data_IF_893049978336
#
_entry.id   IF_893049978336
#
_cell.length_a   1.000
_cell.length_b   1.000
_cell.length_c   1.000
_cell.angle_alpha   90.00
_cell.angle_beta   90.00
_cell.angle_gamma   90.00
#
_symmetry.space_group_name_H-M   'P 1'
#
loop_
_entity.id
_entity.type
_entity.pdbx_description
1 polymer ?
#
# COMPACT_ATOMS: atom_id res chain seq x y z
N UNK A 1 -19.13 -7.51 21.85
CA UNK A 1 -17.70 -8.52 22.44
C UNK A 1 -17.18 -8.91 21.19
N UNK A 2 -16.07 -8.61 20.76
CA UNK A 2 -15.35 -9.16 19.50
C UNK A 2 -14.48 -10.33 19.60
N UNK A 3 -14.93 -12.00 19.45
CA UNK A 3 -14.49 -12.94 19.46
C UNK A 3 -13.35 -13.33 18.86
N UNK A 4 -12.50 -13.60 19.57
CA UNK A 4 -10.47 -13.37 19.48
C UNK A 4 -10.60 -14.23 18.47
N UNK A 5 -11.14 -15.73 18.29
CA UNK A 5 -10.87 -16.55 17.60
C UNK A 5 -11.56 -15.84 16.30
N UNK A 6 -12.59 -15.54 16.03
CA UNK A 6 -13.07 -14.86 15.22
C UNK A 6 -12.35 -13.42 14.41
N UNK A 7 -11.63 -12.88 15.02
CA UNK A 7 -10.49 -11.88 14.34
C UNK A 7 -9.09 -12.61 13.97
N UNK A 8 -8.38 -13.45 14.87
CA UNK A 8 -7.47 -14.41 13.73
C UNK A 8 -7.95 -14.87 12.44
N UNK A 9 -9.09 -15.66 12.25
CA UNK A 9 -9.20 -16.22 11.24
C UNK A 9 -9.42 -14.70 10.33
N UNK A 10 -9.95 -13.77 10.68
CA UNK A 10 -10.38 -12.50 9.81
C UNK A 10 -8.80 -12.08 9.26
N UNK A 11 -7.67 -12.21 9.90
CA UNK A 11 -6.51 -11.68 9.53
C UNK A 11 -5.98 -12.42 8.31
N UNK A 12 -5.83 -13.70 9.11
CA UNK A 12 -5.35 -14.76 8.29
C UNK A 12 -5.85 -14.93 7.07
N UNK A 13 -7.06 -14.83 6.85
CA UNK A 13 -7.78 -14.51 5.75
C UNK A 13 -7.45 -13.61 4.84
N UNK A 14 -7.83 -12.11 5.41
CA UNK A 14 -7.19 -11.07 4.51
C UNK A 14 -5.51 -11.15 4.00
N UNK A 15 -4.54 -11.58 4.59
CA UNK A 15 -3.30 -11.62 4.41
C UNK A 15 -3.34 -12.68 3.77
N UNK A 16 -3.97 -13.71 3.51
CA UNK A 16 -3.48 -14.56 2.13
C UNK A 16 -4.28 -14.11 1.11
N UNK A 17 -5.40 -13.72 1.54
CA UNK A 17 -6.03 -12.49 0.03
C UNK A 17 -5.29 -11.64 -0.64
N UNK A 18 -4.51 -10.74 0.04
CA UNK A 18 -3.71 -9.71 -0.34
C UNK A 18 -2.58 -10.39 -1.28
N UNK A 19 -1.60 -11.59 -0.47
CA UNK A 19 -0.45 -12.58 -1.05
C UNK A 19 -1.24 -12.80 -2.48
N UNK A 20 -2.50 -13.13 -2.39
CA UNK A 20 -2.73 -14.18 -3.87
C UNK A 20 -3.26 -13.24 -4.67
N UNK A 21 -3.67 -11.43 -4.83
CA UNK A 21 -3.27 -10.38 -4.98
C UNK A 21 -2.37 -10.28 -5.70
N UNK A 22 -1.28 -10.29 -4.75
CA UNK A 22 -0.34 -9.77 -5.60
C UNK A 22 0.46 -10.54 -6.38
N UNK A 23 -0.01 -11.83 -6.90
CA UNK A 23 0.32 -12.31 -8.03
C UNK A 23 -0.26 -12.17 -8.94
N UNK A 24 -0.79 -11.18 -9.48
CA UNK A 24 -1.46 -10.25 -9.98
C UNK A 24 -0.78 -9.12 -10.47
N UNK A 25 0.67 -8.90 -10.01
CA UNK A 25 1.33 -7.86 -10.04
C UNK A 25 2.53 -8.11 -10.73
N UNK A 26 3.12 -6.85 -11.66
CA UNK A 26 4.28 -7.10 -12.23
C UNK A 26 5.36 -7.48 -11.41
N UNK A 27 6.35 -8.23 -11.83
CA UNK A 27 7.67 -8.91 -10.60
C UNK A 27 8.11 -8.54 -9.56
N UNK A 28 8.12 -6.74 -10.05
CA UNK A 28 9.27 -5.67 -8.67
C UNK A 28 7.92 -5.66 -7.82
N UNK A 29 6.52 -5.43 -8.20
CA UNK A 29 5.68 -4.65 -7.53
C UNK A 29 5.47 -5.70 -6.59
N UNK A 30 4.85 -6.88 -7.00
CA UNK A 30 5.02 -8.15 -6.29
C UNK A 30 5.58 -8.12 -5.23
N UNK A 31 6.92 -8.41 -5.34
CA UNK A 31 8.26 -8.83 -4.24
C UNK A 31 8.35 -7.56 -3.26
N UNK A 32 8.37 -6.34 -3.88
CA UNK A 32 8.36 -5.73 -3.27
C UNK A 32 6.70 -5.58 -2.39
N UNK A 33 5.61 -5.66 -2.54
CA UNK A 33 4.62 -5.73 -1.42
C UNK A 33 4.63 -7.26 -1.28
N UNK A 34 5.07 -7.83 -1.12
CA UNK A 34 4.82 -9.53 -0.22
C UNK A 34 5.87 -9.02 0.75
N UNK A 35 6.89 -8.38 0.93
CA UNK A 35 8.22 -7.76 2.04
C UNK A 35 7.06 -6.74 2.24
N UNK A 36 6.77 -5.63 2.20
CA UNK A 36 5.58 -4.95 3.03
C UNK A 36 4.54 -5.27 3.42
N UNK A 37 3.86 -6.41 2.79
CA UNK A 37 2.64 -6.78 3.56
C UNK A 37 3.27 -7.39 5.03
N UNK A 38 4.15 -8.62 4.83
CA UNK A 38 4.78 -9.12 5.74
C UNK A 38 5.59 -8.77 7.10
N UNK A 39 5.53 -7.64 7.02
CA UNK A 39 6.81 -6.50 7.93
C UNK A 39 5.82 -5.88 8.64
N UNK A 40 4.25 -5.33 7.80
CA UNK A 40 3.14 -4.00 8.23
C UNK A 40 2.66 -5.50 9.22
N UNK A 41 2.26 -6.59 8.99
CA UNK A 41 0.89 -7.23 9.39
C UNK A 41 2.21 -7.94 10.83
N UNK A 42 3.46 -8.07 10.81
CA UNK A 42 4.07 -8.79 11.84
C UNK A 42 4.25 -7.21 12.71
N UNK A 43 4.75 -5.79 12.69
CA UNK A 43 4.47 -4.89 13.66
C UNK A 43 3.03 -4.27 14.04
N UNK A 44 2.39 -5.43 13.37
CA UNK A 44 0.57 -4.65 13.69
C UNK A 44 0.51 -5.84 15.17
N UNK A 45 1.13 -6.46 15.37
CA UNK A 45 0.43 -8.33 16.08
C UNK A 45 0.22 -7.68 17.13
N UNK A 46 0.65 -6.50 17.56
CA UNK A 46 0.58 -6.17 19.52
C UNK A 46 -0.32 -4.86 19.62
N UNK A 47 -1.10 -4.40 18.27
CA UNK A 47 -1.54 -3.08 18.16
C UNK A 47 -3.25 -2.85 19.01
N UNK A 48 -3.39 -2.42 19.81
CA UNK A 48 -4.71 -2.13 20.61
C UNK A 48 -5.84 -2.67 19.87
N UNK A 49 -7.17 -2.68 20.47
CA UNK A 49 -8.33 -3.50 19.51
C UNK A 49 -9.09 -1.97 18.63
N UNK A 50 -8.69 -0.73 19.16
CA UNK A 50 -8.91 0.32 17.77
C UNK A 50 -8.38 0.44 16.76
N UNK A 51 -6.59 0.73 16.98
CA UNK A 51 -5.72 0.32 15.88
C UNK A 51 -5.75 -0.77 15.08
N UNK A 52 -6.32 -1.99 15.70
CA UNK A 52 -6.34 -3.22 14.81
C UNK A 52 -7.61 -3.21 14.34
N UNK A 53 -8.39 -2.76 14.56
CA UNK A 53 -10.10 -2.65 13.64
C UNK A 53 -9.61 -1.48 12.21
N UNK A 54 -8.68 -0.44 12.36
CA UNK A 54 -8.31 0.84 11.57
C UNK A 54 -7.31 -0.02 10.70
N UNK A 55 -6.34 -0.63 11.28
CA UNK A 55 -5.45 -1.46 9.93
C UNK A 55 -6.28 -2.40 9.41
N UNK A 56 -7.48 -3.17 9.96
CA UNK A 56 -8.11 -4.02 9.42
C UNK A 56 -9.01 -3.58 8.13
N UNK A 57 -9.54 -2.41 8.23
CA UNK A 57 -10.06 -1.85 7.38
C UNK A 57 -9.51 -1.75 6.19
N UNK A 58 -7.96 -0.60 6.24
CA UNK A 58 -7.24 -0.04 5.58
C UNK A 58 -6.81 -0.57 4.97
N UNK A 59 -6.26 -1.95 5.49
CA UNK A 59 -5.86 -3.46 4.76
C UNK A 59 -7.19 -4.31 3.66
N UNK A 60 -8.24 -3.98 4.08
CA UNK A 60 -9.72 -4.38 3.10
C UNK A 60 -9.78 -3.14 2.15
N UNK A 61 -9.63 -2.10 2.26
CA UNK A 61 -10.06 -1.15 1.37
C UNK A 61 -8.98 -1.46 0.34
N UNK A 62 -7.19 -1.53 0.74
CA UNK A 62 -6.26 -2.21 0.06
C UNK A 62 -6.28 -2.85 -0.97
N UNK A 63 -7.32 -4.33 -0.44
CA UNK A 63 -7.83 -5.50 -1.09
C UNK A 63 -8.31 -5.05 -2.11
N UNK A 64 -9.64 -4.48 -1.88
CA UNK A 64 -10.17 -4.33 -2.74
C UNK A 64 -10.14 -3.37 -3.84
N UNK A 65 -9.17 -2.02 -3.67
CA UNK A 65 -8.79 -1.40 -4.82
C UNK A 65 -7.77 -2.41 -5.82
N UNK A 66 -6.79 -3.24 -5.05
CA UNK A 66 -6.22 -3.99 -5.91
C UNK A 66 -7.05 -4.84 -6.81
N UNK A 67 -7.68 -5.64 -5.82
CA UNK A 67 -8.58 -6.26 -7.11
C UNK A 67 -9.88 -6.04 -8.43
N UNK A 68 -9.99 -4.14 -8.24
CA UNK A 68 -10.39 -3.40 -9.40
C UNK A 68 -9.42 -3.14 -10.16
N UNK A 69 -8.05 -2.94 -9.74
CA UNK A 69 -7.18 -2.38 -10.77
C UNK A 69 -6.79 -3.74 -11.55
N UNK A 70 -6.76 -4.71 -10.79
CA UNK A 70 -6.32 -6.11 -11.88
C UNK A 70 -7.53 -6.70 -12.48
N UNK A 71 -8.59 -6.21 -12.34
CA UNK A 71 -10.01 -6.49 -13.08
C UNK A 71 -10.16 -8.46 -13.08
N UNK A 72 -11.31 -8.47 -14.11
CA UNK A 72 -11.41 -9.58 -13.85
C UNK A 72 -10.80 -10.50 -14.73
N UNK A 73 -10.18 -10.27 -15.35
CA UNK A 73 -8.88 -10.86 -16.86
C UNK A 73 -7.42 -10.84 -16.28
N UNK A 74 -7.28 -10.80 -15.36
CA UNK A 74 -5.71 -10.86 -14.57
C UNK A 74 -4.40 -9.99 -14.93
N UNK A 75 -3.49 -10.18 -14.29
CA UNK A 75 -2.39 -9.41 -14.61
C UNK A 75 -2.04 -8.42 -15.77
N UNK A 76 -2.56 -8.82 -16.83
CA UNK A 76 -2.20 -8.41 -18.53
C UNK A 76 -2.78 -7.75 -19.25
N UNK A 77 -4.09 -6.95 -17.95
CA UNK A 77 -5.22 -5.99 -18.56
C UNK A 77 -4.98 -4.91 -18.11
N UNK A 78 -4.56 -4.82 -16.95
CA UNK A 78 -4.00 -4.13 -15.82
C UNK A 78 -3.24 -2.83 -16.28
N UNK A 79 -3.28 -1.48 -16.96
CA UNK A 79 -2.53 -0.64 -17.77
C UNK A 79 -2.02 0.27 -16.55
N UNK A 80 -2.68 0.51 -15.44
CA UNK A 80 -2.12 1.47 -14.46
C UNK A 80 -2.38 0.79 -13.12
N UNK A 81 -1.33 0.66 -12.38
CA UNK A 81 -1.43 0.86 -10.80
C UNK A 81 -1.33 1.72 -9.98
N UNK A 82 -2.02 1.63 -8.97
CA UNK A 82 -2.40 2.96 -7.79
C UNK A 82 -3.52 4.26 -8.25
N UNK A 83 -3.54 4.88 -7.06
CA UNK A 83 -4.17 6.34 -7.48
C UNK A 83 -3.75 7.68 -7.37
N UNK A 84 -4.08 8.67 -7.78
CA UNK A 84 -3.15 10.08 -8.12
C UNK A 84 -3.77 10.21 -6.58
N UNK A 85 -2.91 10.45 -5.60
CA UNK A 85 -2.95 11.47 -4.36
C UNK A 85 -3.89 12.38 -4.17
N UNK A 86 -4.64 12.33 -3.46
CA UNK A 86 -5.56 13.60 -3.10
C UNK A 86 -4.97 14.71 -2.31
N UNK A 87 -5.06 15.99 -2.89
CA UNK A 87 -4.49 16.81 -2.42
C UNK A 87 -4.78 17.56 -0.71
N UNK A 88 -5.64 17.27 -0.41
CA UNK A 88 -5.98 17.19 1.09
C UNK A 88 -5.17 15.73 1.90
N UNK A 89 -5.23 14.55 1.26
CA UNK A 89 -3.75 13.87 1.92
C UNK A 89 -2.38 14.38 2.29
N UNK A 90 -2.23 15.32 1.61
CA UNK A 90 -0.86 16.04 1.69
C UNK A 90 -0.60 16.62 3.29
N UNK A 91 -1.88 17.27 3.55
CA UNK A 91 -1.79 18.04 4.98
C UNK A 91 -1.82 17.03 6.14
N UNK A 92 -1.51 15.36 6.13
CA UNK A 92 -1.68 14.71 6.45
C UNK A 92 -0.17 14.26 7.06
N UNK A 93 0.69 14.99 6.24
CA UNK A 93 2.32 14.61 6.11
C UNK A 93 2.87 15.99 6.80
N UNK A 94 4.27 15.86 7.47
CA UNK A 94 5.01 16.04 7.80
C UNK A 94 5.68 16.89 6.85
N UNK A 95 6.58 17.95 7.08
CA UNK A 95 7.38 18.83 6.00
C UNK A 95 8.40 17.94 5.11
N UNK A 96 9.28 17.67 6.17
CA UNK A 96 10.08 16.72 5.52
C UNK A 96 9.76 15.44 4.83
N UNK A 97 8.27 14.91 5.07
CA UNK A 97 8.04 13.79 4.49
C UNK A 97 7.05 14.34 3.02
N UNK A 98 6.64 15.63 2.92
CA UNK A 98 6.18 16.31 1.84
C UNK A 98 7.46 16.75 0.67
N UNK A 99 8.61 17.17 0.95
CA UNK A 99 10.05 17.53 0.38
C UNK A 99 10.51 15.54 -0.16
N UNK A 100 10.23 14.85 0.91
CA UNK A 100 10.71 13.84 0.42
C UNK A 100 10.32 12.76 -0.85
N UNK A 101 8.48 13.20 -0.62
CA UNK A 101 7.48 12.98 -1.63
C UNK A 101 7.87 13.71 -3.06
N UNK A 102 7.95 15.10 -2.72
CA UNK A 102 8.38 15.80 -4.13
C UNK A 102 9.47 15.27 -4.90
N UNK A 103 10.56 15.01 -4.03
CA UNK A 103 12.17 14.66 -4.28
C UNK A 103 11.31 13.45 -5.55
N UNK A 104 11.06 12.27 -4.78
CA UNK A 104 10.62 11.24 -5.54
C UNK A 104 10.22 11.42 -6.33
N UNK A 105 9.38 12.22 -6.49
CA UNK A 105 8.01 12.80 -7.93
C UNK A 105 9.42 13.05 -9.19
N UNK A 106 9.99 14.36 -8.85
CA UNK A 106 11.07 14.63 -9.85
C UNK A 106 11.87 13.17 -10.30
N UNK A 107 12.58 12.52 -9.28
CA UNK A 107 13.34 11.56 -9.81
C UNK A 107 12.31 10.71 -10.82
N UNK A 108 11.60 10.38 -10.41
CA UNK A 108 10.39 9.47 -10.89
C UNK A 108 10.10 10.08 -12.67
N UNK A 109 10.71 11.27 -12.62
CA UNK A 109 9.57 12.05 -14.11
C UNK A 109 11.10 11.94 -14.50
N UNK A 110 12.29 11.76 -14.40
CA UNK A 110 13.43 12.50 -14.86
C UNK A 110 13.87 13.62 -15.10
N UNK A 111 12.99 14.43 -13.82
CA UNK A 111 13.33 15.74 -14.01
C UNK A 111 14.54 16.15 -12.96
N UNK A 112 15.30 16.80 -13.27
CA UNK A 112 16.76 17.12 -12.76
C UNK A 112 16.25 18.27 -11.86
N UNK A 113 16.21 18.52 -10.02
CA UNK A 113 16.62 19.26 -9.54
C UNK A 113 17.43 20.53 -10.03
N UNK A 114 16.74 21.85 -10.20
CA UNK A 114 17.14 23.18 -10.25
C UNK A 114 18.54 23.36 -9.61
N UNK A 115 18.71 22.65 -8.41
CA UNK A 115 20.06 22.63 -7.70
C UNK A 115 21.08 21.88 -8.19
N UNK A 116 20.89 20.97 -8.53
CA UNK A 116 21.96 20.25 -9.59
C UNK A 116 22.63 21.16 -10.61
N UNK A 117 21.62 21.90 -11.27
CA UNK A 117 22.37 22.80 -12.56
C UNK A 117 23.65 23.98 -11.97
N UNK A 118 23.46 23.98 -10.77
CA UNK A 118 24.65 25.01 -10.43
C UNK A 118 25.74 24.27 -9.27
N UNK A 119 26.15 22.98 -9.82
CA UNK A 119 27.41 22.61 -9.40
C UNK A 119 28.46 22.04 -10.96
#
# INVERSE_FOLDING_TARGET
>A
MSNPAGHLKSVRVLYKTILRLHRGLPEELQSLGHQYVRDEFKRHKTCNPAEAAVFMQEWRNYAVTLAEQLGVRGPKTASKFGRDLEEQALDKFRDDQIAQLYELMLAAKNIESEEDKKS
#
